data_IF_281242637827
#
_entry.id   IF_281242637827
#
_cell.length_a   1.000
_cell.length_b   1.000
_cell.length_c   1.000
_cell.angle_alpha   90.00
_cell.angle_beta   90.00
_cell.angle_gamma   90.00
#
_symmetry.space_group_name_H-M   'P 1'
#
loop_
_entity.id
_entity.type
_entity.pdbx_description
1 polymer ?
#
# COMPACT_ATOMS: atom_id res chain seq x y z
N UNK A 1 -32.51 -28.20 -14.59
CA UNK A 1 -31.48 -27.63 -13.31
C UNK A 1 -30.39 -27.52 -14.30
N UNK A 2 -29.98 -28.21 -16.00
CA UNK A 2 -29.06 -27.95 -16.60
C UNK A 2 -28.50 -26.26 -17.07
N UNK A 3 -29.42 -25.64 -17.61
CA UNK A 3 -29.47 -24.61 -18.39
C UNK A 3 -29.33 -23.18 -17.33
N UNK A 4 -29.39 -23.13 -16.13
CA UNK A 4 -29.49 -22.08 -15.14
C UNK A 4 -27.57 -22.25 -14.42
N UNK A 5 -26.82 -23.62 -14.71
CA UNK A 5 -25.21 -23.74 -14.66
C UNK A 5 -25.13 -22.89 -15.70
N UNK A 6 -25.04 -23.51 -17.09
CA UNK A 6 -24.90 -23.14 -18.61
C UNK A 6 -24.31 -21.46 -18.59
N UNK A 7 -25.54 -21.02 -18.19
CA UNK A 7 -26.00 -19.52 -18.37
C UNK A 7 -24.50 -19.04 -17.05
N UNK A 8 -24.59 -19.17 -16.09
CA UNK A 8 -23.96 -19.14 -14.82
C UNK A 8 -22.53 -19.23 -15.20
N UNK A 9 -21.61 -20.38 -16.15
CA UNK A 9 -20.79 -20.35 -16.15
C UNK A 9 -20.49 -19.91 -17.56
N UNK A 10 -21.44 -19.37 -18.69
CA UNK A 10 -21.19 -18.26 -19.94
C UNK A 10 -21.23 -16.65 -18.90
N UNK A 11 -21.70 -16.36 -18.21
CA UNK A 11 -21.77 -14.81 -17.23
C UNK A 11 -20.55 -15.30 -16.10
N UNK A 12 -20.14 -16.03 -15.76
CA UNK A 12 -18.47 -16.29 -15.25
C UNK A 12 -17.44 -15.56 -16.29
N UNK A 13 -17.37 -16.67 -17.39
CA UNK A 13 -16.20 -16.61 -18.40
C UNK A 13 -16.36 -15.05 -19.00
N UNK A 14 -18.03 -14.19 -19.25
CA UNK A 14 -17.64 -13.48 -19.89
C UNK A 14 -16.90 -12.45 -18.93
N UNK A 15 -17.66 -12.09 -17.86
CA UNK A 15 -16.92 -11.31 -16.25
C UNK A 15 -16.00 -11.40 -16.44
N UNK A 16 -14.84 -12.72 -16.16
CA UNK A 16 -13.47 -12.92 -16.72
C UNK A 16 -12.64 -12.88 -17.61
N UNK A 17 -13.47 -12.89 -18.91
CA UNK A 17 -12.88 -11.72 -19.78
C UNK A 17 -13.20 -10.11 -20.07
N UNK A 18 -14.15 -9.72 -19.53
CA UNK A 18 -14.25 -8.07 -19.35
C UNK A 18 -12.82 -7.59 -17.68
N UNK A 19 -12.73 -9.09 -16.90
CA UNK A 19 -11.80 -8.48 -15.98
C UNK A 19 -10.56 -9.24 -16.82
N UNK A 20 -10.27 -9.24 -18.07
CA UNK A 20 -8.92 -10.05 -18.42
C UNK A 20 -8.03 -9.34 -18.13
N UNK A 21 -6.99 -10.13 -17.30
CA UNK A 21 -5.96 -9.16 -16.48
C UNK A 21 -4.97 -8.74 -17.46
N UNK A 22 -4.80 -8.91 -18.94
CA UNK A 22 -4.33 -8.53 -19.89
C UNK A 22 -3.54 -7.14 -20.20
N UNK A 23 -4.65 -6.28 -19.82
CA UNK A 23 -4.88 -4.37 -19.86
C UNK A 23 -4.28 -4.20 -19.02
N UNK A 24 -4.15 -4.89 -17.34
CA UNK A 24 -3.23 -4.42 -16.17
C UNK A 24 -2.15 -5.36 -16.11
N UNK A 25 -2.06 -6.52 -16.58
CA UNK A 25 -0.59 -7.67 -16.84
C UNK A 25 0.23 -6.21 -17.43
N UNK A 26 0.44 -5.32 -18.54
CA UNK A 26 1.24 -4.57 -19.10
C UNK A 26 1.57 -3.74 -17.92
N UNK A 27 3.03 -3.60 -17.58
CA UNK A 27 3.67 -3.03 -16.90
C UNK A 27 4.25 -1.44 -17.59
N UNK A 28 3.36 -0.65 -17.14
CA UNK A 28 3.28 0.58 -17.58
C UNK A 28 5.45 1.09 -17.27
N UNK A 29 5.51 1.97 -18.26
CA UNK A 29 7.08 2.81 -18.55
C UNK A 29 7.78 2.89 -17.26
N UNK A 30 6.91 3.40 -16.46
CA UNK A 30 7.58 3.94 -15.18
C UNK A 30 6.95 2.39 -14.20
N UNK A 31 6.36 1.94 -14.62
CA UNK A 31 6.38 0.64 -13.64
C UNK A 31 7.90 -0.40 -14.19
N UNK A 32 8.03 -0.60 -14.95
CA UNK A 32 9.31 -1.54 -15.54
C UNK A 32 10.89 -0.81 -15.07
N UNK A 33 10.88 0.95 -15.01
CA UNK A 33 11.74 1.48 -14.43
C UNK A 33 11.99 1.51 -13.28
N UNK A 34 10.97 1.55 -12.39
CA UNK A 34 10.96 1.72 -10.89
C UNK A 34 11.02 0.31 -9.82
N UNK A 35 9.86 -0.38 -10.22
CA UNK A 35 9.21 -1.40 -9.19
C UNK A 35 9.88 -2.85 -10.30
N UNK A 36 10.09 -2.85 -11.50
CA UNK A 36 10.51 -3.96 -12.11
C UNK A 36 12.56 -3.95 -11.96
N UNK A 37 12.85 -2.98 -11.17
CA UNK A 37 14.23 -3.21 -11.35
C UNK A 37 14.75 -3.50 -9.62
N UNK A 38 13.24 -4.13 -8.68
CA UNK A 38 13.38 -3.88 -7.36
C UNK A 38 13.76 -5.93 -7.41
N UNK A 39 14.57 -6.22 -6.20
CA UNK A 39 14.14 -7.27 -6.14
C UNK A 39 12.96 -7.86 -5.40
N UNK A 40 13.09 -9.41 -5.70
CA UNK A 40 11.87 -10.02 -4.28
C UNK A 40 12.02 -9.05 -2.69
N UNK A 41 12.97 -9.37 -2.20
CA UNK A 41 13.48 -8.94 -1.14
C UNK A 41 13.07 -7.90 -0.69
N UNK A 42 13.71 -6.70 -1.92
CA UNK A 42 13.68 -5.45 -1.78
C UNK A 42 11.68 -5.67 -1.42
N UNK A 43 10.97 -5.41 -2.31
CA UNK A 43 9.89 -5.88 -2.51
C UNK A 43 9.12 -6.03 -1.03
N UNK A 44 9.46 -7.15 -1.20
CA UNK A 44 8.38 -7.35 0.57
C UNK A 44 8.91 -6.34 1.84
N UNK A 45 10.06 -6.10 1.59
CA UNK A 45 10.38 -5.11 3.01
C UNK A 45 9.75 -3.98 2.61
N UNK A 46 9.88 -3.34 1.14
CA UNK A 46 8.90 -2.38 1.04
C UNK A 46 7.93 -2.12 1.32
N UNK A 47 6.64 -2.94 1.42
CA UNK A 47 5.44 -3.29 1.57
C UNK A 47 5.26 -3.56 3.16
N UNK A 48 6.40 -3.83 4.02
CA UNK A 48 7.17 -4.10 5.61
C UNK A 48 6.75 -2.64 5.71
N UNK A 49 7.36 -2.33 5.27
CA UNK A 49 7.83 -0.56 6.02
C UNK A 49 6.48 0.25 5.66
N UNK A 50 6.00 0.48 4.49
CA UNK A 50 4.69 0.80 3.94
C UNK A 50 3.32 0.61 5.00
N UNK A 51 3.65 -0.36 5.68
CA UNK A 51 2.56 -1.17 6.60
C UNK A 51 2.79 -0.43 7.93
N UNK A 52 4.32 -0.71 8.61
CA UNK A 52 4.72 0.19 9.47
C UNK A 52 4.49 1.78 9.52
N UNK A 53 4.95 2.40 8.38
CA UNK A 53 4.58 4.25 8.11
C UNK A 53 3.11 4.01 8.45
N UNK A 54 2.07 3.66 7.64
CA UNK A 54 0.56 3.27 7.94
C UNK A 54 0.53 3.61 9.01
N UNK A 55 0.65 2.64 10.15
CA UNK A 55 0.57 2.22 11.44
C UNK A 55 0.76 3.73 12.51
N UNK A 56 1.90 4.09 12.24
CA UNK A 56 2.74 5.12 12.78
C UNK A 56 2.00 6.61 12.63
N UNK A 57 1.42 6.74 11.13
CA UNK A 57 0.96 7.82 10.95
C UNK A 57 -0.61 7.73 11.81
N UNK A 58 -1.08 6.37 11.90
CA UNK A 58 -2.89 6.70 12.39
C UNK A 58 -2.35 6.76 14.16
N UNK A 59 -1.29 6.23 14.89
CA UNK A 59 -0.70 6.66 16.42
C UNK A 59 -0.55 7.72 15.84
N UNK A 60 0.02 8.72 15.40
CA UNK A 60 0.44 10.34 15.34
C UNK A 60 -0.96 11.09 15.05
N UNK A 61 -1.85 10.37 14.66
CA UNK A 61 -3.13 11.24 14.00
C UNK A 61 -3.99 11.38 15.78
N UNK A 62 -4.20 9.97 16.33
CA UNK A 62 -5.01 9.92 17.14
C UNK A 62 -3.90 10.07 18.54
N UNK A 63 -2.87 10.70 18.62
CA UNK A 63 -2.30 11.58 19.60
C UNK A 63 -2.67 12.96 19.38
N UNK A 64 -2.38 13.38 18.13
CA UNK A 64 -3.02 14.83 17.73
C UNK A 64 -4.34 15.23 18.36
N UNK A 65 -4.89 13.72 18.00
CA UNK A 65 -6.92 14.30 18.13
C UNK A 65 -6.79 14.06 19.86
N UNK A 66 -5.91 13.21 20.75
CA UNK A 66 -6.41 13.43 22.20
C UNK A 66 -5.77 14.74 22.94
N UNK A 67 -4.36 15.01 21.86
CA UNK A 67 -3.88 16.45 22.78
C UNK A 67 -4.60 17.46 22.22
N UNK A 68 -5.54 17.34 21.39
CA UNK A 68 -6.27 18.67 21.34
C UNK A 68 -7.86 18.37 21.97
N UNK A 69 -8.25 17.03 22.33
CA UNK A 69 -9.46 16.98 22.93
C UNK A 69 -8.84 18.03 24.76
N UNK A 70 -7.52 17.30 24.80
CA UNK A 70 -6.59 17.30 26.47
C UNK A 70 -6.71 19.09 26.32
N UNK A 71 -6.73 20.00 25.23
CA UNK A 71 -6.72 21.55 25.39
C UNK A 71 -5.17 22.05 25.27
N UNK A 72 -4.19 21.02 24.39
CA UNK A 72 -3.18 21.57 24.23
C UNK A 72 -3.08 22.66 23.28
N UNK A 73 -1.89 23.76 23.67
CA UNK A 73 -2.03 24.80 22.67
C UNK A 73 -1.35 24.49 21.88
N UNK A 74 -1.98 24.46 20.82
CA UNK A 74 -1.22 23.98 19.10
C UNK A 74 -1.18 25.81 18.44
N UNK A 75 -2.05 26.59 18.96
CA UNK A 75 -1.69 27.61 18.08
C UNK A 75 -0.51 28.70 18.17
N UNK A 76 0.29 28.58 19.61
CA UNK A 76 1.40 28.99 19.80
C UNK A 76 2.67 28.05 18.78
N UNK A 77 2.38 26.87 18.60
CA UNK A 77 3.09 26.03 17.58
C UNK A 77 2.65 25.88 16.25
N UNK A 78 1.27 26.64 15.49
CA UNK A 78 1.43 27.22 14.68
C UNK A 78 1.84 28.02 14.23
N UNK A 79 1.81 29.18 14.79
CA UNK A 79 1.86 30.66 14.69
C UNK A 79 3.11 30.60 14.28
N UNK A 80 4.24 29.69 15.44
CA UNK A 80 5.43 29.48 14.90
C UNK A 80 6.23 28.93 13.47
N UNK A 81 5.37 28.03 13.17
CA UNK A 81 5.90 27.24 12.19
C UNK A 81 5.62 27.75 11.16
N UNK A 82 4.14 28.80 10.87
CA UNK A 82 3.59 29.46 9.82
C UNK A 82 4.14 30.44 9.42
N UNK A 83 4.05 31.53 10.60
CA UNK A 83 4.44 32.74 9.89
C UNK A 83 5.22 33.44 11.03
N UNK A 84 6.40 34.17 11.28
CA UNK A 84 7.14 35.01 11.39
C UNK A 84 6.60 36.68 11.65
N UNK A 85 5.31 36.36 13.19
CA UNK A 85 5.40 37.12 13.91
C UNK A 85 3.72 38.05 13.44
N UNK A 86 2.99 37.61 12.72
CA UNK A 86 1.45 37.82 12.36
C UNK A 86 0.46 36.90 12.96
N UNK A 87 -0.20 37.42 13.81
CA UNK A 87 -1.27 36.32 14.01
C UNK A 87 -2.72 35.98 12.86
N UNK A 88 -2.40 34.62 12.81
CA UNK A 88 -3.24 33.84 11.75
C UNK A 88 -4.52 34.06 12.18
N UNK A 89 -5.52 34.45 12.41
CA UNK A 89 -7.28 34.58 12.30
C UNK A 89 -7.45 32.92 11.64
N UNK A 90 -7.46 31.79 12.92
CA UNK A 90 -7.98 30.38 12.35
C UNK A 90 -6.61 29.40 11.86
N UNK A 91 -5.36 29.96 12.50
CA UNK A 91 -4.27 29.49 12.70
C UNK A 91 -4.73 27.77 12.95
N UNK A 92 -5.34 27.56 14.52
CA UNK A 92 -5.88 26.22 14.57
C UNK A 92 -6.85 25.31 13.53
N UNK A 93 -7.44 26.13 13.02
CA UNK A 93 -7.63 25.27 11.98
C UNK A 93 -7.23 24.57 10.96
N UNK A 94 -6.16 25.74 10.48
CA UNK A 94 -4.93 25.41 9.28
C UNK A 94 -4.04 24.51 9.82
N UNK A 95 -3.53 24.41 10.73
CA UNK A 95 -2.73 22.99 11.73
C UNK A 95 -3.96 22.05 11.32
N UNK A 96 -5.04 22.12 12.36
CA UNK A 96 -5.55 20.82 11.60
C UNK A 96 -6.51 20.44 10.46
N UNK A 97 -7.04 21.11 9.42
CA UNK A 97 -6.93 21.07 8.06
C UNK A 97 -5.08 20.33 7.32
N UNK A 98 -4.33 20.86 7.76
CA UNK A 98 -3.09 20.46 7.49
C UNK A 98 -2.21 19.20 7.73
N UNK A 99 -3.14 18.68 9.18
CA UNK A 99 -2.35 17.30 9.70
C UNK A 99 -3.45 16.49 8.89
N UNK A 100 -4.28 16.57 8.34
CA UNK A 100 -5.74 16.03 7.89
C UNK A 100 -5.13 15.72 6.94
N UNK A 101 -4.82 16.55 6.06
CA UNK A 101 -4.70 16.13 4.69
C UNK A 101 -3.18 15.48 4.26
N UNK A 102 -2.10 16.33 5.34
CA UNK A 102 -1.55 15.13 5.49
C UNK A 102 -1.29 13.49 5.58
N UNK A 103 -2.54 13.33 6.77
CA UNK A 103 -2.70 12.10 6.87
C UNK A 103 -3.42 11.49 5.68
N UNK A 104 -4.53 12.10 5.14
CA UNK A 104 -5.32 11.33 3.65
C UNK A 104 -4.04 11.33 2.20
N UNK A 105 -3.08 12.21 2.30
CA UNK A 105 -2.16 12.28 1.23
C UNK A 105 -1.63 10.95 1.95
N UNK A 106 -0.98 10.60 2.84
CA UNK A 106 -0.49 9.78 2.82
C UNK A 106 -0.78 8.43 3.14
N UNK A 107 -1.79 8.26 3.61
CA UNK A 107 -2.50 6.96 3.65
C UNK A 107 -2.87 6.94 2.32
N UNK A 108 -3.37 8.01 1.14
CA UNK A 108 -3.14 7.40 -0.09
C UNK A 108 -2.27 6.83 -1.01
N UNK A 109 -0.81 7.55 -0.48
CA UNK A 109 0.61 7.11 -1.30
C UNK A 109 0.54 5.79 -0.71
N UNK A 110 0.54 5.28 0.88
CA UNK A 110 0.85 4.19 0.98
C UNK A 110 -0.17 2.75 0.38
N UNK A 111 -1.67 3.20 0.15
CA UNK A 111 -2.44 2.02 -0.54
C UNK A 111 -2.52 1.90 -1.54
N UNK A 112 -2.04 3.42 -2.87
CA UNK A 112 -1.10 3.35 -4.02
C UNK A 112 0.14 2.06 -4.18
N UNK A 113 1.12 2.34 -2.92
CA UNK A 113 2.41 2.06 -3.01
C UNK A 113 1.94 0.61 -2.67
N UNK A 114 0.99 -0.03 -1.97
CA UNK A 114 0.98 -1.54 -1.64
C UNK A 114 0.24 -2.20 -2.59
N UNK A 115 -0.53 -1.38 -3.94
CA UNK A 115 -1.35 -1.62 -5.10
C UNK A 115 -0.66 -2.47 -5.84
N UNK A 116 0.29 -1.09 -6.14
CA UNK A 116 1.82 -1.09 -7.09
C UNK A 116 2.24 -2.77 -6.94
N UNK A 117 2.56 -2.83 -5.48
CA UNK A 117 3.82 -3.94 -5.12
C UNK A 117 2.97 -5.07 -5.32
N UNK A 118 1.71 -5.53 -4.88
CA UNK A 118 1.04 -6.50 -5.12
C UNK A 118 0.65 -7.22 -6.63
N UNK A 119 0.57 -6.30 -7.48
CA UNK A 119 0.40 -6.22 -9.09
C UNK A 119 1.59 -6.68 -9.24
N UNK A 120 2.00 -6.36 -9.21
CA UNK A 120 3.67 -6.77 -9.61
C UNK A 120 3.93 -8.05 -8.97
N UNK A 121 3.65 -8.48 -7.67
CA UNK A 121 4.33 -9.65 -6.92
C UNK A 121 3.41 -10.56 -7.86
N UNK A 122 1.81 -10.53 -7.90
CA UNK A 122 0.92 -11.52 -8.96
C UNK A 122 1.86 -11.44 -10.32
N UNK A 123 2.15 -10.22 -10.67
CA UNK A 123 2.88 -10.84 -11.94
C UNK A 123 3.49 -11.36 -12.24
N UNK A 124 5.15 -11.55 -11.24
CA UNK A 124 6.15 -11.97 -11.44
C UNK A 124 5.43 -13.64 -11.05
N UNK A 125 4.53 -14.08 -9.93
CA UNK A 125 4.32 -15.29 -9.96
C UNK A 125 3.42 -16.19 -10.88
N UNK A 126 2.62 -15.51 -11.36
CA UNK A 126 1.67 -15.70 -13.00
C UNK A 126 2.83 -16.61 -13.81
N UNK A 127 3.82 -15.37 -14.18
CA UNK A 127 4.89 -15.37 -15.18
C UNK A 127 5.69 -16.69 -14.62
N UNK A 128 5.91 -17.42 -13.37
CA UNK A 128 6.48 -18.51 -12.99
C UNK A 128 5.85 -19.46 -12.86
N UNK A 129 4.60 -19.63 -12.68
CA UNK A 129 3.29 -20.50 -12.88
C UNK A 129 3.57 -21.05 -14.45
N UNK A 130 3.39 -19.80 -15.36
CA UNK A 130 3.58 -20.13 -16.58
C UNK A 130 4.89 -20.73 -17.16
N UNK A 131 5.48 -20.43 -16.71
CA UNK A 131 7.48 -21.07 -17.16
C UNK A 131 7.53 -22.67 -16.25
N UNK A 132 6.33 -23.24 -15.56
CA UNK A 132 6.55 -24.39 -14.88
C UNK A 132 7.47 -24.48 -13.69
N UNK A 133 7.87 -23.03 -13.33
CA UNK A 133 8.44 -22.53 -11.92
C UNK A 133 8.35 -23.10 -10.64
N UNK A 134 8.27 -23.44 -9.71
CA UNK A 134 7.91 -23.27 -8.23
C UNK A 134 8.27 -21.80 -7.79
N UNK A 135 7.10 -21.50 -7.29
CA UNK A 135 7.06 -20.14 -6.85
C UNK A 135 7.99 -19.58 -5.85
N UNK A 136 8.96 -18.51 -6.48
CA UNK A 136 10.43 -18.23 -5.10
C UNK A 136 9.85 -18.14 -4.12
N UNK A 137 9.68 -18.98 -3.01
CA UNK A 137 9.42 -18.70 -1.48
C UNK A 137 10.71 -17.97 -1.37
N UNK A 138 10.15 -17.15 -0.61
CA UNK A 138 11.50 -15.85 0.18
C UNK A 138 11.65 -16.77 1.28
N UNK A 139 12.71 -17.73 1.19
CA UNK A 139 13.54 -18.15 2.52
C UNK A 139 12.44 -18.84 3.76
N UNK A 140 11.75 -19.47 3.13
CA UNK A 140 11.31 -20.79 3.92
C UNK A 140 12.43 -21.68 3.72
N UNK A 141 13.56 -21.66 4.61
CA UNK A 141 14.86 -22.60 4.99
C UNK A 141 13.79 -24.02 5.75
N UNK A 142 14.27 -24.64 4.90
CA UNK A 142 13.80 -25.79 5.05
C UNK A 142 14.48 -26.97 6.34
N UNK A 143 13.16 -26.75 7.82
CA UNK A 143 14.16 -27.93 8.66
C UNK A 143 14.23 -28.68 8.54
N UNK A 144 15.42 -29.52 8.21
CA UNK A 144 15.83 -30.97 8.62
C UNK A 144 16.56 -31.03 7.29
N UNK A 145 17.84 -30.45 7.88
CA UNK A 145 19.21 -31.54 6.93
C UNK A 145 20.40 -32.04 8.25
N UNK A 146 19.88 -31.58 9.54
CA UNK A 146 20.70 -32.09 10.83
C UNK A 146 20.52 -33.46 11.03
N UNK A 147 20.82 -34.45 10.05
CA UNK A 147 19.93 -36.07 10.16
C UNK A 147 21.56 -36.80 9.77
N UNK A 148 22.35 -37.46 10.67
CA UNK A 148 23.33 -38.72 10.15
C UNK A 148 24.66 -37.91 10.07
N UNK A 149 25.84 -38.36 10.87
CA UNK A 149 26.68 -38.11 11.32
C UNK A 149 27.51 -38.50 12.56
#
# INVERSE_FOLDING_TARGET
MGRARTVAARASRLVARRLTPERTRRATFFERHTVGRLTWAQLTRLNQALELVGRLTTVLLIAFAVSTVVGVDWRGAAEEVVNSGRPVQGALAVAVVFVLLTFVALRSVIGFGRWRIQRELWRRDVAALQRGEAAPQAGVRAPGADGSG
#
